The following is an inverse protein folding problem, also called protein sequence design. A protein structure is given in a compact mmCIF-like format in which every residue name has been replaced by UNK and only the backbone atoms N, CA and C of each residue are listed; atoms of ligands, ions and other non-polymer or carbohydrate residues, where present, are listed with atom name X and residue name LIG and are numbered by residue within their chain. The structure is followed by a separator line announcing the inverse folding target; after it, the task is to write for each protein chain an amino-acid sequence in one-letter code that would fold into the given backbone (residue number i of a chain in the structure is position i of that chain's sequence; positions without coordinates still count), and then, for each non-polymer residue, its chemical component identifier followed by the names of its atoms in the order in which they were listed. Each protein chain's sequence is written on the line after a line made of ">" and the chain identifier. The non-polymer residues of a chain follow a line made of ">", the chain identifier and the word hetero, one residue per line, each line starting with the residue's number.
data_IF_881902449429
#
_entry.id   IF_881902449429
#
_cell.length_a   1.000
_cell.length_b   1.000
_cell.length_c   1.000
_cell.angle_alpha   90.00
_cell.angle_beta   90.00
_cell.angle_gamma   90.00
#
_symmetry.space_group_name_H-M   'P 1'
#
loop_
_entity.id
_entity.type
_entity.pdbx_description
1 polymer ?
#
# COMPACT_ATOMS: atom_id res chain seq x y z
N UNK A 1 21.93 49.49 1.31
CA UNK A 1 21.38 48.45 2.49
C UNK A 1 20.24 48.51 1.65
N UNK A 2 19.75 47.09 2.26
CA UNK A 2 18.30 46.23 1.86
C UNK A 2 18.21 45.64 0.49
N UNK A 3 18.42 44.52 0.58
CA UNK A 3 18.04 43.38 0.99
C UNK A 3 16.51 42.86 0.43
N UNK A 4 16.82 41.74 -0.66
CA UNK A 4 15.65 40.76 -0.65
C UNK A 4 14.58 40.20 -1.04
N UNK A 5 14.23 39.47 -1.83
CA UNK A 5 13.24 38.09 -1.47
C UNK A 5 12.09 39.08 -2.76
N UNK A 6 11.55 38.63 -3.52
CA UNK A 6 10.63 37.87 -3.56
C UNK A 6 10.21 36.55 -4.63
N UNK A 7 10.43 35.44 -3.15
CA UNK A 7 9.95 33.87 -3.73
C UNK A 7 9.11 33.99 -4.51
N UNK A 8 8.86 33.60 -5.63
CA UNK A 8 8.29 32.75 -6.74
C UNK A 8 7.43 31.96 -5.83
N UNK A 9 6.11 31.57 -5.47
CA UNK A 9 5.62 30.62 -4.50
C UNK A 9 5.13 29.56 -5.88
N UNK A 10 5.87 28.36 -5.84
CA UNK A 10 5.50 27.67 -6.50
C UNK A 10 4.29 26.61 -6.10
N UNK A 11 3.09 26.75 -7.05
CA UNK A 11 1.68 26.09 -6.45
C UNK A 11 2.12 24.36 -6.34
N UNK A 12 1.94 24.23 -4.86
CA UNK A 12 1.78 22.72 -4.54
C UNK A 12 1.04 21.99 -5.40
N UNK A 13 1.33 21.29 -6.61
CA UNK A 13 0.01 20.55 -7.17
C UNK A 13 -0.34 19.56 -6.45
N UNK A 14 -1.28 20.08 -5.42
CA UNK A 14 -1.87 19.33 -4.47
C UNK A 14 -3.57 18.62 -5.78
N UNK A 15 -3.36 17.95 -5.89
CA UNK A 15 -3.97 17.03 -6.94
C UNK A 15 -5.23 16.52 -5.76
N UNK A 16 -5.77 17.08 -5.23
CA UNK A 16 -7.67 16.73 -4.25
C UNK A 16 -8.32 16.90 -5.24
N UNK A 17 -8.54 15.69 -6.41
CA UNK A 17 -9.82 15.84 -6.74
C UNK A 17 -10.16 14.30 -7.40
N UNK A 18 -11.10 13.86 -6.10
CA UNK A 18 -12.12 12.93 -6.34
C UNK A 18 -13.37 13.05 -5.69
N UNK A 19 -14.49 14.34 -6.02
CA UNK A 19 -15.45 14.11 -5.95
C UNK A 19 -16.26 12.68 -6.09
N UNK A 20 -16.45 11.69 -5.48
CA UNK A 20 -16.88 10.39 -5.95
C UNK A 20 -18.18 10.34 -4.92
N UNK A 21 -19.30 10.31 -5.41
CA UNK A 21 -20.64 9.69 -4.40
C UNK A 21 -20.01 8.87 -3.30
N UNK A 22 -20.77 8.54 -2.04
CA UNK A 22 -20.50 8.03 -0.97
C UNK A 22 -20.17 6.32 -1.13
N UNK A 23 -19.87 5.97 -1.76
CA UNK A 23 -19.68 4.30 -2.03
C UNK A 23 -18.25 4.30 -0.98
N UNK A 24 -18.20 3.40 -0.07
CA UNK A 24 -17.24 3.13 0.77
C UNK A 24 -16.52 2.34 -0.37
N UNK A 25 -14.86 3.05 0.09
CA UNK A 25 -13.28 1.93 -0.60
C UNK A 25 -13.28 0.99 -0.80
N UNK A 26 -13.38 0.14 -1.65
CA UNK A 26 -13.46 -0.86 -2.06
C UNK A 26 -11.53 -1.32 -1.55
N UNK A 27 -11.80 -3.00 -1.64
CA UNK A 27 -10.00 -3.55 -1.53
C UNK A 27 -8.60 -3.08 -2.40
N UNK A 28 -9.24 -2.67 -3.76
CA UNK A 28 -8.56 -2.33 -4.41
C UNK A 28 -7.79 -0.45 -4.42
N UNK A 29 -8.84 0.21 -3.83
CA UNK A 29 -8.30 1.35 -3.44
C UNK A 29 -7.66 1.33 -1.46
N UNK A 30 -7.62 0.19 -1.33
CA UNK A 30 -7.34 0.43 0.36
C UNK A 30 -5.81 -0.10 -0.22
N UNK A 31 -5.63 -0.78 -1.09
CA UNK A 31 -4.39 -1.54 -1.91
C UNK A 31 -3.44 -0.18 -2.17
N UNK A 32 -4.39 0.32 -3.01
CA UNK A 32 -3.58 1.38 -3.62
C UNK A 32 -2.84 2.41 -2.66
N UNK A 33 -4.10 3.22 -1.62
CA UNK A 33 -3.63 3.75 -0.48
C UNK A 33 -2.30 3.24 0.26
N UNK A 34 -2.47 2.18 0.85
CA UNK A 34 -0.84 0.97 1.56
C UNK A 34 0.04 1.15 0.31
N UNK A 35 0.12 1.16 -1.16
CA UNK A 35 1.47 1.19 -2.20
C UNK A 35 1.78 2.60 -1.83
N UNK A 36 1.00 3.45 -2.09
CA UNK A 36 0.88 5.07 -1.92
C UNK A 36 1.87 5.28 -0.56
N UNK A 37 1.40 4.88 0.30
CA UNK A 37 2.37 5.23 1.87
C UNK A 37 3.68 4.49 1.71
N UNK A 38 3.84 3.00 1.23
CA UNK A 38 5.19 2.49 1.00
C UNK A 38 6.07 3.66 0.07
N UNK A 39 5.59 4.20 -0.61
CA UNK A 39 6.42 5.09 -1.47
C UNK A 39 6.47 6.25 -0.94
N UNK A 40 5.96 7.01 -0.41
CA UNK A 40 6.40 8.24 0.45
C UNK A 40 7.18 7.44 1.79
N UNK A 41 7.38 6.46 2.70
CA UNK A 41 8.43 6.02 3.55
C UNK A 41 9.01 5.82 2.38
N UNK A 42 9.47 4.89 1.48
CA UNK A 42 10.46 4.73 0.45
C UNK A 42 11.63 5.82 0.18
N UNK A 43 10.70 6.87 -0.29
CA UNK A 43 11.56 8.30 -0.07
C UNK A 43 12.04 9.14 0.82
N UNK A 44 11.05 8.87 2.09
CA UNK A 44 11.61 9.28 3.79
C UNK A 44 12.66 8.27 3.99
N UNK A 45 12.77 7.52 3.83
CA UNK A 45 13.86 6.48 4.07
C UNK A 45 15.17 5.97 3.22
N UNK A 46 15.90 6.99 2.65
CA UNK A 46 16.97 6.77 1.93
C UNK A 46 16.71 5.84 1.08
N UNK A 47 15.52 5.18 0.17
CA UNK A 47 15.34 3.69 -0.48
C UNK A 47 15.63 3.10 0.09
N UNK A 48 14.52 2.79 1.63
CA UNK A 48 14.91 1.58 2.31
C UNK A 48 12.94 1.34 2.58
N UNK A 49 12.58 0.04 1.81
CA UNK A 49 11.37 -0.40 2.23
C UNK A 49 11.24 -0.47 3.42
N UNK A 50 10.30 -0.58 4.81
CA UNK A 50 9.96 -1.19 5.88
C UNK A 50 10.29 -2.51 5.97
N UNK A 51 10.63 -3.07 7.16
CA UNK A 51 10.56 -4.48 7.42
C UNK A 51 9.35 -4.75 7.63
N UNK A 52 8.39 -3.97 8.35
CA UNK A 52 7.14 -4.18 8.56
C UNK A 52 5.88 -2.92 8.14
N UNK A 53 4.97 -3.76 8.14
CA UNK A 53 3.98 -2.58 7.26
C UNK A 53 3.37 -2.01 8.43
N UNK A 54 3.71 -2.53 9.94
CA UNK A 54 3.13 -1.56 10.93
C UNK A 54 4.16 -0.48 11.39
N UNK A 55 5.12 -0.14 10.53
CA UNK A 55 5.83 1.50 10.63
C UNK A 55 5.16 2.37 9.96
N UNK A 56 4.44 1.90 8.82
CA UNK A 56 3.53 2.79 8.04
C UNK A 56 2.52 3.70 8.68
N UNK A 57 2.04 2.72 10.10
CA UNK A 57 0.87 3.66 10.77
C UNK A 57 1.36 4.31 12.20
N UNK A 58 3.21 4.68 12.26
CA UNK A 58 3.72 4.66 13.52
C UNK A 58 3.54 6.42 13.51
N UNK A 59 3.09 6.37 14.56
CA UNK A 59 2.99 7.87 14.71
C UNK A 59 1.69 8.79 13.77
N UNK A 60 0.80 7.88 12.72
CA UNK A 60 -0.05 8.66 12.10
C UNK A 60 0.42 8.75 10.88
N UNK A 61 1.61 9.03 10.38
CA UNK A 61 2.40 9.71 9.38
C UNK A 61 2.40 9.25 7.77
N UNK A 62 2.60 7.87 7.57
CA UNK A 62 1.88 7.71 6.15
C UNK A 62 0.63 7.50 6.44
N UNK A 63 -0.03 6.61 7.43
CA UNK A 63 -1.20 5.64 7.46
C UNK A 63 -1.71 6.41 8.74
N UNK A 64 -3.20 6.25 8.61
CA UNK A 64 -3.41 6.58 10.60
C UNK A 64 -3.69 5.33 11.10
N UNK A 65 -3.87 4.46 10.07
CA UNK A 65 -4.14 2.91 10.51
C UNK A 65 -4.26 1.96 8.97
N UNK A 66 -3.56 0.36 9.07
CA UNK A 66 -3.66 -0.24 8.15
C UNK A 66 -5.27 -0.35 7.74
N UNK A 67 -5.65 -0.24 6.41
CA UNK A 67 -7.37 -0.41 6.28
C UNK A 67 -7.42 -2.02 6.27
N UNK A 68 -8.78 -2.40 6.56
CA UNK A 68 -8.77 -4.00 6.36
C UNK A 68 -9.91 -3.65 5.05
N UNK A 69 -9.39 -4.98 4.49
CA UNK A 69 -10.03 -5.13 3.39
C UNK A 69 -10.93 -6.52 3.21
N UNK A 70 -11.71 -5.78 2.79
CA UNK A 70 -13.35 -7.13 2.28
C UNK A 70 -12.95 -8.36 1.35
N UNK A 71 -11.96 -9.12 1.39
CA UNK A 71 -11.65 -10.33 0.04
C UNK A 71 -12.93 -11.01 0.03
N UNK A 72 -12.97 -11.73 -1.16
CA UNK A 72 -14.09 -12.79 -1.38
C UNK A 72 -13.60 -14.22 -0.61
N UNK A 73 -14.57 -14.82 0.19
CA UNK A 73 -14.49 -15.76 1.10
C UNK A 73 -13.90 -15.80 2.12
N UNK A 74 -13.41 -14.18 2.83
CA UNK A 74 -12.78 -13.99 4.02
C UNK A 74 -13.57 -12.72 4.57
N UNK A 75 -13.41 -12.59 6.02
CA UNK A 75 -13.81 -11.92 7.00
C UNK A 75 -12.76 -10.45 6.50
N UNK A 76 -13.09 -9.51 6.65
CA UNK A 76 -12.52 -7.81 6.44
C UNK A 76 -11.24 -8.02 7.12
N UNK A 77 -10.14 -8.08 7.05
CA UNK A 77 -8.93 -8.36 7.77
C UNK A 77 -8.15 -7.19 7.36
N UNK A 78 -7.06 -7.09 8.32
CA UNK A 78 -6.04 -6.17 7.74
C UNK A 78 -4.75 -7.29 7.97
N UNK A 79 -4.61 -8.72 8.79
CA UNK A 79 -3.78 -8.91 8.38
C UNK A 79 -2.71 -9.26 7.63
N UNK A 80 -1.36 -9.30 7.82
CA UNK A 80 -0.59 -8.90 6.87
C UNK A 80 0.36 -10.83 6.94
N UNK A 81 0.97 -11.13 5.87
CA UNK A 81 1.81 -12.31 5.49
C UNK A 81 2.81 -11.39 4.87
N UNK A 82 3.91 -11.75 5.43
CA UNK A 82 5.19 -11.54 5.21
C UNK A 82 5.44 -12.54 4.77
N UNK A 83 6.52 -12.41 3.51
CA UNK A 83 6.67 -13.26 2.48
C UNK A 83 8.25 -12.77 1.89
N UNK A 84 9.19 -14.20 1.96
CA UNK A 84 10.54 -14.06 1.43
C UNK A 84 10.47 -14.77 -0.08
N UNK A 85 10.33 -14.37 -1.33
CA UNK A 85 10.21 -15.32 -2.60
C UNK A 85 10.62 -14.68 -3.60
N UNK A 86 11.31 -14.81 -4.25
CA UNK A 86 11.82 -13.80 -6.11
C UNK A 86 10.88 -13.69 -6.19
N UNK A 87 9.91 -13.79 -6.59
CA UNK A 87 8.78 -13.44 -7.27
C UNK A 87 7.30 -12.95 -6.36
N UNK A 88 6.78 -12.16 -7.67
CA UNK A 88 5.15 -12.63 -6.80
C UNK A 88 4.13 -13.67 -7.54
N UNK A 89 4.35 -14.31 -6.67
CA UNK A 89 3.75 -15.50 -6.98
C UNK A 89 2.88 -15.82 -5.83
N UNK A 90 1.48 -16.24 -6.93
CA UNK A 90 0.27 -16.72 -5.86
C UNK A 90 0.34 -17.73 -5.27
N UNK A 91 1.40 -18.90 -5.68
CA UNK A 91 1.75 -19.80 -4.85
C UNK A 91 2.04 -19.38 -3.19
N UNK A 92 2.45 -17.82 -3.13
CA UNK A 92 3.56 -17.52 -1.74
C UNK A 92 2.13 -17.54 -0.63
N UNK A 93 0.72 -17.07 -1.92
CA UNK A 93 -0.57 -16.29 -0.84
C UNK A 93 -1.17 -17.87 0.20
N UNK A 94 -1.58 -17.43 1.16
CA UNK A 94 -2.14 -18.19 2.19
C UNK A 94 -3.80 -18.36 2.09
N UNK A 95 -4.42 -17.46 1.55
CA UNK A 95 -5.67 -17.58 1.51
C UNK A 95 -6.47 -17.28 2.74
N UNK A 96 -5.50 -16.17 3.61
CA UNK A 96 -6.40 -15.76 4.85
C UNK A 96 -7.04 -14.31 4.75
N UNK A 97 -6.87 -13.78 3.95
CA UNK A 97 -7.28 -12.51 3.59
C UNK A 97 -6.53 -11.80 3.61
N UNK A 98 -6.66 -10.15 4.01
CA UNK A 98 -5.62 -9.03 4.31
C UNK A 98 -4.64 -8.85 3.03
N UNK A 99 -3.54 -8.35 3.55
CA UNK A 99 -2.06 -8.20 2.69
C UNK A 99 -0.87 -9.31 2.82
N UNK A 100 -0.53 -9.71 2.03
CA UNK A 100 0.89 -10.01 1.65
C UNK A 100 1.83 -9.27 1.06
N UNK A 101 3.07 -8.68 1.88
CA UNK A 101 3.80 -7.96 2.26
C UNK A 101 5.05 -8.93 1.79
N UNK A 102 6.04 -8.42 0.81
CA UNK A 102 7.27 -8.63 0.71
C UNK A 102 8.38 -8.22 1.48
N UNK A 103 9.01 -8.60 2.02
CA UNK A 103 9.93 -7.49 3.15
C UNK A 103 11.40 -8.43 2.90
N UNK A 104 12.10 -9.15 2.55
CA UNK A 104 12.95 -9.93 2.88
C UNK A 104 14.04 -9.15 1.97
N UNK A 105 15.43 -8.54 2.49
CA UNK A 105 16.74 -8.37 1.97
C UNK A 105 17.48 -9.36 0.84
N UNK A 106 16.84 -10.63 0.76
CA UNK A 106 17.40 -11.44 0.02
C UNK A 106 16.41 -11.55 -1.77
N UNK A 107 15.84 -10.94 -1.41
CA UNK A 107 15.21 -10.65 -2.85
C UNK A 107 15.13 -9.53 -3.11
N UNK A 108 15.49 -8.28 -3.33
CA UNK A 108 15.64 -7.09 -3.51
C UNK A 108 14.19 -6.77 -4.88
N UNK A 109 14.38 -6.99 -5.53
CA UNK A 109 13.94 -7.03 -6.64
C UNK A 109 12.09 -7.04 -6.48
N UNK A 110 12.15 -7.94 -5.40
CA UNK A 110 10.59 -8.11 -4.76
C UNK A 110 10.32 -7.65 -3.48
N UNK A 111 10.92 -7.11 -3.09
CA UNK A 111 11.28 -6.00 -1.59
C UNK A 111 10.30 -4.73 -1.51
N UNK A 112 9.39 -4.51 -0.58
CA UNK A 112 8.83 -3.52 -1.44
C UNK A 112 7.16 -3.45 -1.86
N UNK A 113 7.22 -4.83 -2.17
CA UNK A 113 5.90 -5.38 -2.79
C UNK A 113 4.50 -5.46 -2.24
N UNK A 114 3.71 -5.31 -2.14
CA UNK A 114 2.82 -5.55 -1.22
C UNK A 114 1.29 -5.27 -2.41
N UNK A 115 0.58 -7.01 -2.11
CA UNK A 115 -0.51 -7.28 -2.70
C UNK A 115 -1.96 -7.90 -1.58
N UNK A 116 -2.57 -8.42 -2.46
CA UNK A 116 -4.01 -9.04 -1.26
C UNK A 116 -3.32 -10.76 -0.82
N UNK A 117 -3.37 -10.55 0.05
CA UNK A 117 -3.29 -12.18 0.29
C UNK A 117 -5.11 -13.28 0.43
N UNK A 118 -4.90 -13.32 -1.05
CA UNK A 118 -6.35 -14.02 -1.47
C UNK A 118 -5.66 -14.48 -2.96
N UNK A 119 -6.34 -15.63 -3.71
CA UNK A 119 -6.31 -16.11 -4.95
C UNK A 119 -7.83 -16.11 -5.81
N UNK A 120 -8.81 -16.17 -4.93
CA UNK A 120 -10.21 -16.06 -5.36
C UNK A 120 -10.38 -14.49 -6.23
N UNK A 121 -11.37 -15.20 -6.96
CA UNK A 121 -11.96 -14.03 -8.07
C UNK A 121 -12.73 -13.38 -7.59
N UNK A 122 -12.55 -12.05 -8.10
CA UNK A 122 -13.66 -10.82 -7.68
C UNK A 122 -15.17 -11.18 -8.59
N UNK A 123 -16.50 -10.21 -8.31
CA UNK A 123 -17.29 -10.59 -8.78
C UNK A 123 -17.21 -10.53 -10.60
N UNK A 124 -16.14 -9.93 -11.09
CA UNK A 124 -16.22 -9.88 -12.21
C UNK A 124 -15.27 -10.92 -12.70
N UNK A 125 -14.66 -11.71 -12.05
CA UNK A 125 -14.24 -13.19 -12.35
C UNK A 125 -12.36 -12.83 -12.40
N UNK A 126 -11.89 -11.38 -12.17
CA UNK A 126 -9.97 -11.35 -11.98
C UNK A 126 -10.20 -11.50 -10.41
N UNK A 127 -8.99 -12.41 -10.57
CA UNK A 127 -8.19 -12.71 -9.30
C UNK A 127 -7.84 -11.51 -8.57
N UNK A 128 -8.15 -11.26 -7.33
CA UNK A 128 -7.79 -10.09 -6.19
C UNK A 128 -6.40 -9.74 -6.06
N UNK A 129 -5.62 -10.62 -6.04
CA UNK A 129 -4.27 -10.72 -6.08
C UNK A 129 -3.77 -9.78 -6.95
N UNK A 130 -3.95 -9.46 -8.25
CA UNK A 130 -3.82 -9.06 -9.40
C UNK A 130 -4.18 -7.25 -9.30
N UNK A 131 -4.79 -7.14 -8.58
CA UNK A 131 -4.45 -5.66 -8.81
C UNK A 131 -3.57 -4.52 -8.35
#
# INVERSE_FOLDING_TARGET
>A
MKNFLKLAALPLLGAALLAGCGKQPGPREHLSAVRSALQVYYGDHEGKFPDTLDELTKDGKYLLELPKVDLPGHRASNAVKYISGPTLSPKNLTDEGGYAYYNSDKYPDTKGAVVLNCTHANKKGAPVHSY
#
